data_IF_249568734423
#
_entry.id   IF_249568734423
#
_cell.length_a   1.000
_cell.length_b   1.000
_cell.length_c   1.000
_cell.angle_alpha   90.00
_cell.angle_beta   90.00
_cell.angle_gamma   90.00
#
_symmetry.space_group_name_H-M   'P 1'
#
loop_
_entity.id
_entity.type
_entity.pdbx_description
1 polymer ?
#
# COMPACT_ATOMS: atom_id res chain seq x y z
N UNK A 1 -0.81 17.89 -20.95
CA UNK A 1 -1.87 18.01 -20.47
C UNK A 1 -2.28 16.28 -19.64
N UNK A 2 -0.68 16.40 -18.85
CA UNK A 2 -0.79 15.30 -18.20
C UNK A 2 -1.55 14.94 -16.33
N UNK A 3 -1.37 16.69 -16.06
CA UNK A 3 -2.55 16.81 -14.88
C UNK A 3 -3.88 17.31 -14.59
N UNK A 4 -4.64 16.88 -15.93
CA UNK A 4 -5.69 16.87 -15.66
C UNK A 4 -6.76 15.53 -16.00
N UNK A 5 -5.86 14.28 -16.45
CA UNK A 5 -5.97 13.22 -16.25
C UNK A 5 -5.60 12.77 -14.81
N UNK A 6 -4.60 13.02 -14.52
CA UNK A 6 -4.15 12.60 -13.20
C UNK A 6 -5.18 12.91 -11.95
N UNK A 7 -5.13 14.33 -11.49
CA UNK A 7 -6.51 14.82 -10.70
C UNK A 7 -7.57 13.85 -10.83
N UNK A 8 -8.08 13.85 -12.11
CA UNK A 8 -9.59 13.17 -12.44
C UNK A 8 -9.16 11.71 -11.63
N UNK A 9 -8.33 10.63 -11.82
CA UNK A 9 -7.85 9.90 -11.55
C UNK A 9 -7.77 9.56 -9.63
N UNK A 10 -6.72 10.51 -9.40
CA UNK A 10 -6.88 10.71 -8.08
C UNK A 10 -7.99 10.86 -7.30
N UNK A 11 -8.87 12.15 -7.67
CA UNK A 11 -10.04 12.25 -7.28
C UNK A 11 -10.99 11.16 -6.80
N UNK A 12 -11.33 10.27 -8.37
CA UNK A 12 -12.16 9.60 -8.06
C UNK A 12 -11.31 8.21 -7.50
N UNK A 13 -10.46 7.72 -7.53
CA UNK A 13 -9.58 6.24 -7.38
C UNK A 13 -8.94 6.07 -6.31
N UNK A 14 -7.80 7.22 -6.51
CA UNK A 14 -6.65 7.54 -5.21
C UNK A 14 -7.28 7.74 -4.23
N UNK A 15 -8.43 8.90 -4.15
CA UNK A 15 -8.25 9.46 -2.59
C UNK A 15 -9.78 8.30 -2.02
N UNK A 16 -10.51 7.96 -2.90
CA UNK A 16 -11.11 7.10 -1.83
C UNK A 16 -11.07 5.44 -1.65
N UNK A 17 -9.90 5.19 -2.15
CA UNK A 17 -9.42 3.83 -2.12
C UNK A 17 -8.48 3.95 -0.60
N UNK A 18 -7.70 5.15 -1.02
CA UNK A 18 -6.82 5.60 0.69
C UNK A 18 -7.60 5.85 1.82
N UNK A 19 -8.38 6.73 1.63
CA UNK A 19 -9.76 6.50 2.52
C UNK A 19 -10.30 5.33 3.22
N UNK A 20 -10.99 4.61 2.11
CA UNK A 20 -11.56 3.07 2.66
C UNK A 20 -10.54 1.97 3.43
N UNK A 21 -9.23 2.42 3.11
CA UNK A 21 -7.89 1.27 3.56
C UNK A 21 -7.97 2.17 4.82
N UNK A 22 -7.85 3.19 5.22
CA UNK A 22 -7.33 3.60 6.38
C UNK A 22 -8.80 3.23 7.71
N UNK A 23 -9.81 3.91 6.89
CA UNK A 23 -10.68 3.54 7.79
C UNK A 23 -11.54 2.39 8.31
N UNK A 24 -11.16 1.64 7.12
CA UNK A 24 -11.16 0.14 8.02
C UNK A 24 -10.01 -0.48 8.44
N UNK A 25 -9.21 0.39 8.44
CA UNK A 25 -7.87 -0.46 9.31
C UNK A 25 -8.16 0.19 10.90
N UNK A 26 -8.70 1.30 11.06
CA UNK A 26 -8.94 2.09 12.05
C UNK A 26 -10.03 1.61 13.13
N UNK A 27 -11.13 0.83 12.13
CA UNK A 27 -12.44 0.26 12.54
C UNK A 27 -12.11 -0.94 13.00
N UNK A 28 -11.27 -2.08 12.64
CA UNK A 28 -10.86 -3.07 12.59
C UNK A 28 -9.83 -3.19 13.92
N UNK A 29 -8.93 -2.37 13.54
CA UNK A 29 -7.80 -2.71 14.30
C UNK A 29 -6.78 -3.88 14.51
N UNK A 30 -6.82 -4.28 13.44
CA UNK A 30 -6.37 -5.69 12.85
C UNK A 30 -5.02 -5.19 11.64
N UNK A 31 -4.03 -6.31 11.72
CA UNK A 31 -3.12 -6.28 10.64
C UNK A 31 -4.13 -6.89 9.21
N UNK A 32 -3.84 -6.61 7.86
CA UNK A 32 -4.22 -6.84 6.77
C UNK A 32 -4.80 -7.89 6.52
N UNK A 33 -4.11 -9.31 6.54
CA UNK A 33 -4.84 -10.46 6.53
C UNK A 33 -6.04 -10.40 7.66
N UNK A 34 -5.69 -10.08 8.98
CA UNK A 34 -6.59 -10.03 10.34
C UNK A 34 -8.02 -8.84 9.90
N UNK A 35 -7.51 -8.09 8.63
CA UNK A 35 -8.87 -6.95 8.73
C UNK A 35 -9.33 -7.96 7.23
N UNK A 36 -9.11 -8.03 6.39
CA UNK A 36 -9.81 -8.84 4.98
C UNK A 36 -10.75 -10.11 5.13
N UNK A 37 -10.11 -10.97 6.10
CA UNK A 37 -10.50 -12.11 7.05
C UNK A 37 -11.54 -11.68 7.82
N UNK A 38 -12.01 -10.89 8.26
CA UNK A 38 -12.93 -10.23 9.15
C UNK A 38 -14.36 -9.72 7.83
N UNK A 39 -14.17 -9.08 7.46
CA UNK A 39 -15.31 -8.89 6.11
C UNK A 39 -15.48 -10.10 5.52
N UNK A 40 -14.35 -11.08 4.65
CA UNK A 40 -15.08 -12.47 4.22
C UNK A 40 -13.94 -13.27 4.52
N UNK A 41 -14.37 -14.31 4.89
CA UNK A 41 -13.25 -15.58 4.84
C UNK A 41 -12.49 -16.07 3.76
N UNK A 42 -12.92 -15.61 2.43
CA UNK A 42 -12.97 -15.78 0.92
C UNK A 42 -11.84 -15.23 0.99
N UNK A 43 -11.79 -13.48 1.22
CA UNK A 43 -10.79 -12.37 0.48
C UNK A 43 -9.58 -12.62 1.84
N UNK A 44 -9.28 -13.79 2.78
CA UNK A 44 -8.04 -13.66 3.46
C UNK A 44 -7.28 -13.57 2.71
N UNK A 45 -7.08 -13.94 1.34
CA UNK A 45 -5.94 -14.16 0.26
C UNK A 45 -5.28 -12.19 -0.40
N UNK A 46 -6.31 -11.65 0.21
CA UNK A 46 -6.18 -10.03 -0.84
C UNK A 46 -4.63 -9.38 0.74
N UNK A 47 -5.06 -10.15 1.84
CA UNK A 47 -3.76 -9.71 2.87
C UNK A 47 -2.90 -10.39 2.72
N UNK A 48 -2.32 -11.43 2.25
CA UNK A 48 -1.63 -12.21 1.82
C UNK A 48 -0.45 -11.98 1.01
N UNK A 49 -1.28 -11.41 -0.52
CA UNK A 49 -0.82 -11.07 -1.55
C UNK A 49 -0.39 -9.50 -0.91
N UNK A 50 -0.99 -8.77 -0.44
CA UNK A 50 -0.37 -7.49 0.38
C UNK A 50 1.19 -7.77 0.92
N UNK A 51 1.01 -8.46 1.73
CA UNK A 51 2.27 -9.14 2.50
C UNK A 51 3.18 -9.85 1.51
N UNK A 52 3.04 -10.84 0.62
CA UNK A 52 4.21 -10.67 -0.59
C UNK A 52 4.75 -9.56 -1.12
N UNK A 53 3.54 -8.08 -1.80
CA UNK A 53 4.01 -7.46 -2.42
C UNK A 53 5.06 -6.61 -1.82
N UNK A 54 4.37 -6.34 -0.83
CA UNK A 54 5.71 -5.25 0.06
C UNK A 54 7.19 -5.91 0.49
N UNK A 55 7.17 -7.41 0.84
CA UNK A 55 7.96 -8.02 0.53
C UNK A 55 8.61 -7.88 -0.33
N UNK A 56 8.76 -7.77 -1.58
CA UNK A 56 8.89 -7.51 -2.30
C UNK A 56 9.57 -6.27 -3.18
N UNK A 57 9.34 -5.08 -2.26
CA UNK A 57 9.06 -4.17 -2.36
C UNK A 57 10.54 -3.75 -1.49
N UNK A 58 10.53 -4.24 -0.44
CA UNK A 58 11.50 -4.22 0.68
C UNK A 58 12.76 -5.04 -0.34
N UNK A 59 13.24 -5.46 -0.64
CA UNK A 59 13.70 -6.06 -1.14
C UNK A 59 14.68 -5.08 -1.98
N UNK A 60 14.26 -4.55 -2.53
CA UNK A 60 14.52 -3.51 -4.07
C UNK A 60 14.82 -2.20 -3.80
N UNK A 61 13.78 -1.59 -3.27
CA UNK A 61 13.64 -0.12 -2.26
C UNK A 61 14.77 0.07 -0.99
N UNK A 62 15.59 -0.84 -0.42
CA UNK A 62 16.21 -0.82 0.63
C UNK A 62 17.77 -0.47 -0.29
N UNK A 63 17.76 -0.80 -1.42
CA UNK A 63 19.27 -1.18 -1.75
C UNK A 63 19.10 0.40 -2.63
N UNK A 64 18.13 0.83 -3.04
CA UNK A 64 18.17 2.29 -3.85
C UNK A 64 18.40 3.74 -2.45
N UNK A 65 17.76 3.15 -1.47
CA UNK A 65 18.01 3.56 -0.40
C UNK A 65 19.63 3.65 0.59
N UNK A 66 20.09 2.49 0.46
CA UNK A 66 21.18 2.41 0.01
C UNK A 66 22.60 3.30 -0.28
N UNK A 67 21.77 3.06 -2.16
CA UNK A 67 22.74 3.65 -2.83
C UNK A 67 22.92 5.14 -2.12
N UNK A 68 21.37 5.76 -2.00
CA UNK A 68 21.29 7.06 -1.39
C UNK A 68 21.94 7.76 -0.41
N UNK A 69 22.49 6.79 0.64
CA UNK A 69 22.98 6.89 1.94
C UNK A 69 25.27 6.92 0.97
N UNK A 70 24.94 6.06 0.54
CA UNK A 70 26.32 6.02 0.09
C UNK A 70 26.84 7.80 -1.12
N UNK A 71 26.08 7.91 -1.72
CA UNK A 71 26.40 9.03 -2.54
C UNK A 71 25.93 10.42 -1.44
N UNK A 72 25.60 9.97 0.01
CA UNK A 72 25.15 11.27 0.59
C UNK A 72 26.59 11.64 1.50
N UNK A 73 27.15 9.67 1.94
CA UNK A 73 28.71 10.39 3.07
C UNK A 73 29.98 10.20 1.67
N UNK A 74 29.82 9.81 0.65
CA UNK A 74 30.47 10.83 -0.67
C UNK A 74 31.15 11.81 -0.92
#
# INVERSE_FOLDING_TARGET
AFLIPYFVMLAIEGIPIFYLELAIGQRLRKGAIGVWNQVSPYLGGIGVSSAVVSFNVALYYNTIIAWCLFYFVQ
#
